data_IF_090397768855
#
_entry.id   IF_090397768855
#
_cell.length_a   1.000
_cell.length_b   1.000
_cell.length_c   1.000
_cell.angle_alpha   90.00
_cell.angle_beta   90.00
_cell.angle_gamma   90.00
#
_symmetry.space_group_name_H-M   'P 1'
#
loop_
_entity.id
_entity.type
_entity.pdbx_description
1 polymer ?
#
# COMPACT_ATOMS: atom_id res chain seq x y z
N UNK A 1 15.05 -15.81 -14.47
CA UNK A 1 13.76 -15.20 -15.47
C UNK A 1 12.85 -16.57 -14.99
N UNK A 2 12.00 -15.82 -14.97
CA UNK A 2 10.44 -16.97 -14.39
C UNK A 2 9.47 -17.76 -15.69
N UNK A 3 8.89 -18.30 -15.72
CA UNK A 3 8.13 -19.53 -16.71
C UNK A 3 7.02 -18.52 -17.89
N UNK A 4 6.69 -17.64 -16.95
CA UNK A 4 5.37 -16.44 -17.50
C UNK A 4 5.86 -15.63 -18.69
N UNK A 5 4.98 -15.78 -19.55
CA UNK A 5 5.93 -14.55 -21.04
C UNK A 5 5.23 -13.22 -20.83
N UNK A 6 5.63 -12.27 -21.19
CA UNK A 6 5.73 -10.93 -21.06
C UNK A 6 4.81 -10.96 -22.09
N UNK A 7 2.95 -9.75 -22.30
CA UNK A 7 2.60 -9.41 -23.18
C UNK A 7 2.28 -7.71 -23.02
N UNK A 8 2.08 -7.35 -24.44
CA UNK A 8 2.00 -5.63 -24.43
C UNK A 8 0.78 -5.64 -23.51
N UNK A 9 0.67 -4.15 -23.03
CA UNK A 9 -0.27 -3.76 -22.25
C UNK A 9 -1.33 -2.50 -23.19
N UNK A 10 -2.05 -1.85 -22.45
CA UNK A 10 -2.14 -0.73 -23.20
C UNK A 10 -1.57 0.41 -23.23
N UNK A 11 -0.62 0.57 -22.46
CA UNK A 11 0.34 1.41 -22.11
C UNK A 11 1.92 0.92 -22.88
N UNK A 12 1.90 1.58 -23.73
CA UNK A 12 3.38 0.93 -24.24
C UNK A 12 4.58 1.53 -23.67
N UNK A 13 4.63 1.93 -22.50
CA UNK A 13 5.89 2.22 -21.49
C UNK A 13 5.62 0.62 -20.83
N UNK A 14 5.10 -0.31 -20.66
CA UNK A 14 4.93 -1.76 -19.85
C UNK A 14 4.88 -2.43 -20.44
N UNK A 15 4.68 -4.06 -19.83
CA UNK A 15 4.56 -5.34 -20.48
C UNK A 15 4.49 -6.20 -18.64
N UNK A 16 3.04 -6.62 -19.02
CA UNK A 16 3.03 -7.65 -18.03
C UNK A 16 2.90 -8.91 -17.78
N UNK A 17 3.23 -9.66 -17.36
CA UNK A 17 3.02 -11.54 -17.19
C UNK A 17 1.34 -11.94 -17.92
N UNK A 18 1.52 -12.63 -18.93
CA UNK A 18 0.65 -13.43 -19.43
C UNK A 18 -0.64 -13.79 -18.59
N UNK A 19 -0.31 -14.20 -17.05
CA UNK A 19 -1.11 -14.73 -15.84
C UNK A 19 -2.29 -13.06 -15.43
N UNK A 20 -1.60 -11.69 -16.13
CA UNK A 20 -2.66 -10.79 -15.62
C UNK A 20 -3.24 -9.71 -16.98
N UNK A 21 -4.25 -10.73 -17.62
CA UNK A 21 -4.44 -9.82 -19.10
C UNK A 21 -5.26 -9.10 -19.00
N UNK A 22 -6.31 -9.12 -17.86
CA UNK A 22 -7.00 -7.76 -17.10
C UNK A 22 -6.50 -6.69 -17.10
N UNK A 23 -5.27 -6.64 -16.31
CA UNK A 23 -4.37 -5.46 -15.93
C UNK A 23 -3.46 -5.03 -17.32
N UNK A 24 -2.67 -6.11 -18.02
CA UNK A 24 -2.67 -5.27 -19.38
C UNK A 24 -3.57 -4.47 -19.90
N UNK A 25 -5.15 -5.02 -20.46
CA UNK A 25 -6.02 -3.98 -21.06
C UNK A 25 -6.24 -2.66 -20.14
N UNK A 26 -6.08 -2.33 -18.89
CA UNK A 26 -6.23 -1.27 -18.60
C UNK A 26 -4.67 -0.72 -17.68
N UNK A 27 -3.29 -1.06 -18.25
CA UNK A 27 -2.38 0.12 -18.07
C UNK A 27 -2.18 1.01 -18.49
N UNK A 28 -2.96 1.89 -18.73
CA UNK A 28 -2.70 3.45 -18.95
C UNK A 28 -3.72 3.97 -17.97
N UNK A 29 -4.09 3.03 -16.84
CA UNK A 29 -5.08 3.38 -15.66
C UNK A 29 -4.30 3.20 -14.46
N UNK A 30 -2.95 3.09 -14.72
CA UNK A 30 -2.15 2.82 -13.40
C UNK A 30 -0.81 3.03 -13.53
N UNK A 31 0.06 3.05 -12.66
CA UNK A 31 1.70 3.10 -12.26
C UNK A 31 2.19 1.97 -11.72
N UNK A 32 3.30 1.42 -12.34
CA UNK A 32 4.42 0.59 -11.58
C UNK A 32 4.85 1.03 -10.60
N UNK A 33 4.91 0.91 -8.94
CA UNK A 33 5.79 1.26 -8.28
C UNK A 33 7.02 0.36 -8.10
N UNK A 34 8.54 0.39 -8.84
CA UNK A 34 9.14 -0.03 -9.18
C UNK A 34 10.33 -0.29 -7.96
N UNK A 35 10.42 0.54 -7.04
CA UNK A 35 11.02 1.26 -5.94
C UNK A 35 10.50 0.43 -4.38
N UNK A 36 10.01 -0.36 -4.35
CA UNK A 36 8.90 -0.64 -3.14
C UNK A 36 10.18 -1.40 -2.57
N UNK A 37 10.89 -1.18 -1.65
CA UNK A 37 12.39 -1.90 -1.02
C UNK A 37 12.45 -1.65 0.47
N UNK A 38 12.54 -2.03 1.34
CA UNK A 38 13.13 -1.67 2.68
C UNK A 38 14.46 -2.86 3.52
N UNK A 39 15.11 -2.41 4.60
CA UNK A 39 16.35 -3.19 4.81
C UNK A 39 15.54 -3.18 6.14
N UNK A 40 14.21 -3.06 6.88
CA UNK A 40 13.88 -3.60 7.97
C UNK A 40 13.97 -5.06 7.99
N UNK A 41 13.41 -5.72 9.35
CA UNK A 41 13.11 -7.18 9.61
C UNK A 41 11.98 -7.18 8.38
N UNK A 42 12.00 -8.49 8.33
CA UNK A 42 10.99 -9.48 6.95
C UNK A 42 10.10 -10.07 8.19
N UNK A 43 9.54 -9.05 8.85
CA UNK A 43 7.88 -9.50 9.73
C UNK A 43 7.20 -8.91 8.84
N UNK A 44 5.28 -9.47 8.60
CA UNK A 44 4.16 -8.82 8.54
C UNK A 44 3.84 -7.23 8.83
N UNK A 45 3.94 -7.05 10.12
CA UNK A 45 3.71 -6.08 10.74
C UNK A 45 4.46 -4.93 10.50
N UNK A 46 5.36 -5.16 10.06
CA UNK A 46 6.66 -4.37 9.48
C UNK A 46 5.93 -3.71 8.11
N UNK A 47 5.77 -4.86 7.11
CA UNK A 47 5.28 -4.58 5.90
C UNK A 47 4.08 -3.75 5.74
N UNK A 48 2.99 -3.99 6.81
CA UNK A 48 1.73 -3.09 7.39
C UNK A 48 1.99 -1.93 7.22
N UNK A 49 2.47 -1.92 8.65
CA UNK A 49 3.12 -0.29 8.78
C UNK A 49 3.65 0.59 7.64
N UNK A 50 4.64 0.14 6.80
CA UNK A 50 5.41 0.92 5.68
C UNK A 50 4.30 1.00 4.99
N UNK A 51 3.69 -0.31 4.18
CA UNK A 51 2.60 0.01 3.33
C UNK A 51 1.37 1.15 3.72
N UNK A 52 1.11 1.51 4.61
CA UNK A 52 0.23 2.38 5.34
C UNK A 52 0.45 3.44 5.63
N UNK A 53 1.86 4.10 5.90
CA UNK A 53 2.07 4.89 6.82
C UNK A 53 3.68 5.52 6.02
N UNK A 54 3.68 4.94 5.08
CA UNK A 54 5.60 5.14 4.40
C UNK A 54 6.58 5.16 5.40
N UNK A 55 6.33 4.60 6.80
CA UNK A 55 7.59 5.00 7.62
C UNK A 55 7.72 3.32 8.42
N UNK A 56 9.11 3.23 8.73
CA UNK A 56 9.20 2.39 9.97
C UNK A 56 8.66 2.79 11.13
N UNK A 57 8.73 2.12 11.84
CA UNK A 57 8.00 2.55 13.40
C UNK A 57 9.05 2.23 13.90
N UNK A 58 9.85 3.20 14.38
CA UNK A 58 10.45 3.46 15.26
C UNK A 58 10.27 4.60 16.34
N UNK A 59 10.98 4.32 17.81
CA UNK A 59 11.01 4.96 18.59
C UNK A 59 10.01 5.44 19.72
N UNK A 60 8.70 4.47 19.86
CA UNK A 60 7.12 4.51 19.69
C UNK A 60 5.96 5.51 19.25
N UNK A 61 6.81 5.40 17.95
CA UNK A 61 5.75 6.49 17.27
C UNK A 61 5.44 6.18 15.77
N UNK A 62 3.92 6.14 16.22
CA UNK A 62 2.42 6.04 15.75
C UNK A 62 2.45 6.98 14.79
N UNK A 63 3.14 6.29 13.22
CA UNK A 63 2.49 7.38 12.05
C UNK A 63 1.17 7.13 11.63
N UNK A 64 -0.04 8.28 11.12
CA UNK A 64 -0.69 8.33 10.33
C UNK A 64 -1.20 7.25 9.69
N UNK A 65 -1.70 6.56 8.95
CA UNK A 65 -2.12 6.06 7.85
C UNK A 65 -2.29 7.23 6.61
N UNK A 66 -2.06 6.67 5.61
CA UNK A 66 -2.06 7.84 4.66
C UNK A 66 -2.74 8.54 3.62
N UNK A 67 -4.35 7.76 4.30
CA UNK A 67 -5.92 8.19 4.01
C UNK A 67 -6.02 9.24 5.14
N UNK A 68 -5.59 9.36 6.34
CA UNK A 68 -5.39 10.27 7.79
C UNK A 68 -4.92 11.45 6.93
N UNK A 69 -3.21 11.01 6.68
CA UNK A 69 -2.61 12.47 6.15
C UNK A 69 -3.87 13.11 4.74
N UNK A 70 -4.05 12.31 3.72
CA UNK A 70 -4.75 13.17 3.20
C UNK A 70 -6.12 13.59 3.35
N UNK A 71 -6.55 13.08 4.28
CA UNK A 71 -8.37 13.74 4.94
C UNK A 71 -7.66 14.90 5.35
N UNK A 72 -5.90 15.16 6.04
CA UNK A 72 -5.53 16.53 6.84
C UNK A 72 -5.62 17.32 5.65
N UNK A 73 -4.62 16.74 4.70
CA UNK A 73 -4.14 17.82 3.70
C UNK A 73 -5.34 18.28 2.67
N UNK A 74 -6.63 17.61 2.75
CA UNK A 74 -7.54 17.57 0.96
C UNK A 74 -8.49 17.79 1.82
N UNK A 75 -9.03 17.95 3.04
CA UNK A 75 -10.03 18.08 3.70
C UNK A 75 -10.89 17.25 3.32
N UNK A 76 -12.69 16.81 4.34
CA UNK A 76 -13.32 16.16 3.99
C UNK A 76 -14.25 16.60 2.28
N UNK A 77 -14.76 15.86 1.85
CA UNK A 77 -15.41 16.06 1.09
C UNK A 77 -17.17 16.09 1.01
N UNK A 78 -17.50 15.71 2.17
CA UNK A 78 -18.66 15.52 2.67
C UNK A 78 -19.13 15.35 4.29
N UNK A 79 -20.15 14.70 4.90
CA UNK A 79 -20.17 14.27 6.13
C UNK A 79 -19.75 12.96 6.49
N UNK A 80 -18.67 12.00 5.75
CA UNK A 80 -18.22 11.03 5.92
C UNK A 80 -16.20 11.26 6.16
N UNK A 81 -16.06 10.59 6.78
CA UNK A 81 -14.76 10.51 7.33
C UNK A 81 -14.10 10.12 6.00
N UNK A 82 -12.98 10.89 5.76
CA UNK A 82 -12.10 11.09 4.46
C UNK A 82 -11.26 9.47 4.71
N UNK A 83 -10.85 9.29 6.07
CA UNK A 83 -10.75 7.55 5.99
C UNK A 83 -11.46 6.26 6.88
N UNK A 84 -11.42 5.05 6.49
CA UNK A 84 -12.41 4.32 7.35
C UNK A 84 -11.49 2.67 7.41
N UNK A 85 -11.67 1.71 8.54
CA UNK A 85 -10.99 0.67 8.42
C UNK A 85 -11.92 -0.16 8.69
N UNK A 86 -11.96 -1.21 7.29
CA UNK A 86 -13.53 -2.16 7.13
C UNK A 86 -13.05 -3.52 6.77
N UNK A 87 -13.35 -4.47 7.22
CA UNK A 87 -14.70 -4.44 8.05
C UNK A 87 -14.03 -4.78 9.68
N UNK A 88 -13.00 -5.03 9.83
CA UNK A 88 -12.05 -5.16 10.56
C UNK A 88 -10.56 -4.63 11.17
N UNK A 89 -10.27 -4.25 12.31
CA UNK A 89 -8.52 -3.63 12.07
C UNK A 89 -8.01 -5.24 11.89
N UNK A 90 -6.52 -4.86 11.58
CA UNK A 90 -5.73 -6.14 10.80
C UNK A 90 -5.46 -6.79 12.20
N UNK A 91 -5.43 -8.18 12.11
CA UNK A 91 -5.23 -9.22 13.45
C UNK A 91 -3.82 -8.98 13.35
N UNK A 92 -3.24 -10.39 14.39
CA UNK A 92 -1.88 -10.27 14.73
C UNK A 92 -1.29 -11.08 13.52
N UNK A 93 0.41 -10.69 13.31
CA UNK A 93 1.15 -11.53 11.64
C UNK A 93 2.12 -12.05 12.68
N UNK A 94 2.21 -12.40 13.67
CA UNK A 94 2.96 -12.72 14.58
C UNK A 94 4.51 -11.92 14.83
N UNK A 95 3.97 -10.67 14.70
CA UNK A 95 4.83 -9.50 15.42
C UNK A 95 3.92 -8.88 16.52
N UNK A 96 4.70 -8.09 17.31
CA UNK A 96 3.97 -6.94 18.36
C UNK A 96 4.14 -5.73 17.84
N UNK A 97 4.85 -4.93 16.71
CA UNK A 97 4.60 -3.97 16.17
C UNK A 97 3.32 -3.67 15.57
N UNK A 98 2.77 -2.52 15.48
CA UNK A 98 1.69 -1.48 14.79
C UNK A 98 1.67 -1.60 13.37
N UNK A 99 0.30 -2.16 12.91
CA UNK A 99 0.26 -2.16 11.26
C UNK A 99 -0.23 -0.52 10.85
N UNK A 100 -0.03 0.28 11.23
CA UNK A 100 -0.34 1.61 10.63
C UNK A 100 -1.65 1.96 10.41
N UNK A 101 -2.28 1.34 10.59
CA UNK A 101 -4.29 1.44 10.58
C UNK A 101 -4.49 2.47 11.32
N UNK A 102 -4.11 2.71 12.28
CA UNK A 102 -4.51 4.24 12.85
C UNK A 102 -4.24 5.64 12.92
N UNK A 103 -5.19 5.70 12.93
CA UNK A 103 -5.08 8.10 13.16
C UNK A 103 -3.70 8.47 13.72
N UNK A 104 -2.83 7.66 14.28
CA UNK A 104 -1.43 8.06 14.65
C UNK A 104 -1.61 9.32 15.34
N UNK A 105 -0.60 10.06 15.71
CA UNK A 105 0.03 11.13 16.02
C UNK A 105 -1.82 12.51 15.53
#
# INVERSE_FOLDING_TARGET
>A
RGPFKPIQTASPEMMLSEILPKHAKVADKFSLVRSCYHTAAAVHDTGHQMMQTGRLFTGGINTPHAGCAMEYLRGRRDDLPGHVVLPEPMGSTGGNLPHGQDAGF
#
